data_IF_131881421613
#
_entry.id   IF_131881421613
#
_cell.length_a   1.000
_cell.length_b   1.000
_cell.length_c   1.000
_cell.angle_alpha   90.00
_cell.angle_beta   90.00
_cell.angle_gamma   90.00
#
_symmetry.space_group_name_H-M   'P 1'
#
loop_
_entity.id
_entity.type
_entity.pdbx_description
1 polymer ?
#
# COMPACT_ATOMS: atom_id res chain seq x y z
N UNK A 1 -20.43 -27.85 -55.41
CA UNK A 1 -19.20 -27.39 -54.57
C UNK A 1 -18.72 -26.01 -54.48
N UNK A 2 -18.68 -26.02 -53.09
CA UNK A 2 -18.60 -24.02 -52.68
C UNK A 2 -16.83 -24.16 -52.68
N UNK A 3 -16.35 -23.16 -53.25
CA UNK A 3 -15.22 -22.65 -53.62
C UNK A 3 -14.63 -22.01 -51.77
N UNK A 4 -13.91 -22.80 -51.19
CA UNK A 4 -13.48 -21.68 -50.56
C UNK A 4 -12.58 -20.50 -50.55
N UNK A 5 -12.58 -19.38 -50.14
CA UNK A 5 -11.57 -18.41 -50.89
C UNK A 5 -10.72 -18.27 -48.99
N UNK A 6 -9.77 -18.93 -49.40
CA UNK A 6 -8.43 -18.65 -49.19
C UNK A 6 -7.81 -16.92 -49.17
N UNK A 7 -7.45 -16.74 -47.69
CA UNK A 7 -6.37 -15.25 -47.48
C UNK A 7 -5.25 -15.29 -48.26
N UNK A 8 -5.00 -14.14 -49.11
CA UNK A 8 -4.34 -13.76 -50.09
C UNK A 8 -2.93 -13.46 -49.09
N UNK A 9 -2.28 -13.88 -49.54
CA UNK A 9 -0.29 -13.66 -49.02
C UNK A 9 -0.28 -12.00 -48.54
N UNK A 10 -0.70 -10.94 -49.18
CA UNK A 10 -1.27 -9.67 -49.31
C UNK A 10 -1.36 -9.19 -48.20
N UNK A 11 -2.97 -9.64 -48.07
CA UNK A 11 -3.79 -9.49 -46.49
C UNK A 11 -3.11 -9.88 -45.37
N UNK A 12 -2.58 -11.16 -45.25
CA UNK A 12 -1.85 -11.60 -44.33
C UNK A 12 -0.62 -10.41 -43.82
N UNK A 13 0.40 -10.09 -44.64
CA UNK A 13 1.37 -9.22 -44.53
C UNK A 13 0.64 -8.13 -43.75
N UNK A 14 -0.45 -6.84 -44.68
CA UNK A 14 -0.30 -5.87 -43.71
C UNK A 14 -1.37 -6.13 -42.72
N UNK A 15 -1.97 -7.50 -42.15
CA UNK A 15 -2.91 -7.42 -40.67
C UNK A 15 -1.18 -7.44 -39.87
N UNK A 16 0.02 -8.35 -40.29
CA UNK A 16 1.09 -8.38 -38.91
C UNK A 16 1.86 -6.95 -39.16
N UNK A 17 1.64 -6.18 -40.48
CA UNK A 17 1.81 -4.44 -40.57
C UNK A 17 1.21 -4.00 -39.04
N UNK A 18 0.02 -3.85 -39.59
CA UNK A 18 -1.05 -3.34 -38.46
C UNK A 18 -1.05 -3.90 -37.29
N UNK A 19 -0.69 -5.38 -37.10
CA UNK A 19 -0.18 -5.75 -35.87
C UNK A 19 1.20 -4.81 -35.12
N UNK A 20 1.64 -4.99 -35.60
CA UNK A 20 2.94 -4.40 -35.17
C UNK A 20 2.71 -3.15 -34.79
N UNK A 21 2.31 -2.29 -35.20
CA UNK A 21 2.17 -0.86 -35.01
C UNK A 21 1.18 -0.51 -33.82
N UNK A 22 0.08 -1.75 -33.31
CA UNK A 22 -0.82 -1.27 -32.32
C UNK A 22 0.11 -1.60 -31.28
N UNK A 23 0.96 -3.03 -31.05
CA UNK A 23 1.99 -3.44 -30.29
C UNK A 23 2.85 -1.96 -30.09
N UNK A 24 3.38 -1.69 -30.97
CA UNK A 24 4.58 -0.19 -30.37
C UNK A 24 4.04 0.63 -30.32
N UNK A 25 2.40 0.97 -30.20
CA UNK A 25 1.47 2.19 -28.89
C UNK A 25 1.35 1.64 -28.16
N UNK A 26 0.74 0.33 -27.89
CA UNK A 26 0.12 -0.08 -26.79
C UNK A 26 1.76 -0.14 -25.23
N UNK A 27 2.49 -0.51 -25.68
CA UNK A 27 3.45 -0.51 -24.74
C UNK A 27 4.11 0.58 -23.65
N UNK A 28 3.86 1.80 -23.99
CA UNK A 28 4.02 3.37 -23.64
C UNK A 28 2.69 3.11 -22.36
N UNK A 29 1.36 2.95 -22.53
CA UNK A 29 0.28 3.23 -21.79
C UNK A 29 0.73 1.81 -20.19
N UNK A 30 1.50 0.94 -20.42
CA UNK A 30 1.47 -0.24 -19.72
C UNK A 30 1.82 0.08 -18.69
N UNK A 31 3.01 0.82 -18.38
CA UNK A 31 4.10 1.48 -17.46
C UNK A 31 3.59 2.32 -16.49
N UNK A 32 2.91 3.38 -17.17
CA UNK A 32 2.26 4.35 -16.45
C UNK A 32 0.75 4.14 -15.62
N UNK A 33 0.00 2.57 -16.01
CA UNK A 33 -1.18 2.16 -15.87
C UNK A 33 -0.88 1.45 -14.39
N UNK A 34 0.78 0.46 -14.66
CA UNK A 34 0.74 -0.43 -13.41
C UNK A 34 1.48 0.98 -12.31
N UNK A 35 1.75 1.46 -12.42
CA UNK A 35 1.83 2.99 -11.30
C UNK A 35 1.34 3.19 -10.83
N UNK A 36 -0.30 3.38 -11.29
CA UNK A 36 -1.39 4.09 -11.32
C UNK A 36 -2.08 2.84 -10.19
N UNK A 37 -1.52 1.42 -10.53
CA UNK A 37 -2.37 0.79 -9.75
C UNK A 37 -1.58 0.31 -8.48
N UNK A 38 -0.61 0.48 -8.62
CA UNK A 38 0.21 0.48 -7.13
C UNK A 38 -0.30 1.66 -6.49
N UNK A 39 0.04 2.71 -6.58
CA UNK A 39 -0.31 3.70 -6.19
C UNK A 39 -2.32 3.58 -5.32
N UNK A 40 -3.40 3.13 -6.32
CA UNK A 40 -4.25 2.83 -5.76
C UNK A 40 -4.40 1.53 -4.48
N UNK A 41 -3.33 0.89 -4.91
CA UNK A 41 -2.92 -0.21 -4.02
C UNK A 41 -2.74 0.34 -2.41
N UNK A 42 -1.78 0.93 -2.54
CA UNK A 42 -0.66 2.30 -1.38
C UNK A 42 -2.17 2.50 -0.51
N UNK A 43 -2.50 3.45 -1.39
CA UNK A 43 -4.31 4.53 -0.75
C UNK A 43 -5.14 3.22 0.23
N UNK A 44 -5.61 2.19 -0.64
CA UNK A 44 -6.43 0.74 0.11
C UNK A 44 -5.31 0.88 1.39
N UNK A 45 -4.19 0.50 0.93
CA UNK A 45 -3.61 -0.32 2.41
C UNK A 45 -3.72 0.89 3.64
N UNK A 46 -3.50 2.22 3.41
CA UNK A 46 -3.42 3.43 4.54
C UNK A 46 -5.23 3.29 4.75
N UNK A 47 -6.48 3.11 3.97
CA UNK A 47 -7.87 3.27 4.19
C UNK A 47 -7.93 1.79 4.72
N UNK A 48 -6.98 0.82 5.35
CA UNK A 48 -7.17 -0.57 5.61
C UNK A 48 -6.71 -0.37 6.87
N UNK A 49 -5.97 0.58 6.87
CA UNK A 49 -5.31 0.80 8.52
C UNK A 49 -5.93 1.20 9.31
N UNK A 50 -6.90 2.63 8.57
CA UNK A 50 -7.67 3.39 9.43
C UNK A 50 -9.05 2.69 9.44
N UNK A 51 -9.66 1.44 9.26
CA UNK A 51 -10.74 0.85 9.47
C UNK A 51 -10.28 -0.25 10.50
N UNK A 52 -8.59 -0.59 10.73
CA UNK A 52 -8.39 -1.51 11.88
C UNK A 52 -8.01 -1.01 13.09
N UNK A 53 -7.85 0.47 12.79
CA UNK A 53 -7.68 1.80 13.83
C UNK A 53 -8.94 1.90 14.60
N UNK A 54 -9.91 2.56 13.99
CA UNK A 54 -11.52 2.20 14.03
C UNK A 54 -12.00 1.08 15.44
N UNK A 55 -11.67 0.18 14.40
CA UNK A 55 -11.96 -1.43 15.35
C UNK A 55 -11.33 -1.52 16.78
N UNK A 56 -9.67 -0.79 17.07
CA UNK A 56 -9.29 -1.22 17.76
C UNK A 56 -9.68 0.37 18.39
N UNK A 57 -10.56 1.02 18.29
CA UNK A 57 -10.98 2.25 19.51
C UNK A 57 -12.36 1.83 19.53
N UNK A 58 -12.88 1.29 19.29
CA UNK A 58 -14.32 0.52 19.48
C UNK A 58 -13.82 -0.59 20.45
N UNK A 59 -12.91 -1.33 20.55
CA UNK A 59 -12.87 -2.34 21.51
C UNK A 59 -12.21 -1.71 22.69
N UNK A 60 -11.16 -0.70 22.74
CA UNK A 60 -10.16 0.28 23.66
C UNK A 60 -11.00 1.34 24.07
N UNK A 61 -11.50 2.08 23.34
CA UNK A 61 -12.08 3.07 23.42
C UNK A 61 -10.83 4.80 23.77
N UNK A 62 -9.59 4.19 23.07
CA UNK A 62 -8.37 5.02 22.84
C UNK A 62 -7.91 4.54 21.21
N UNK A 63 -7.17 5.69 21.05
CA UNK A 63 -6.39 5.79 19.62
C UNK A 63 -5.31 4.78 20.11
N UNK A 64 -5.08 4.15 19.25
CA UNK A 64 -3.67 3.31 19.32
C UNK A 64 -2.02 4.51 19.16
N UNK A 65 -1.41 4.39 20.08
CA UNK A 65 -0.07 4.88 20.35
C UNK A 65 1.44 4.55 19.53
N UNK A 66 0.90 2.89 19.14
CA UNK A 66 1.51 2.53 17.88
C UNK A 66 1.14 1.46 17.03
N UNK A 67 1.91 0.97 15.97
CA UNK A 67 1.21 -0.11 14.72
C UNK A 67 2.57 -0.48 14.69
N UNK A 68 2.53 -1.77 14.53
CA UNK A 68 3.86 -2.71 13.79
C UNK A 68 3.16 -3.20 12.58
N UNK A 69 3.93 -3.23 12.08
CA UNK A 69 3.75 -4.15 10.82
C UNK A 69 5.21 -5.01 10.44
N UNK A 70 3.78 -5.93 9.69
CA UNK A 70 4.56 -7.57 9.64
C UNK A 70 4.51 -7.98 8.11
N UNK A 71 5.52 -8.30 7.45
CA UNK A 71 5.40 -8.38 6.20
C UNK A 71 4.42 -8.18 5.18
N UNK A 72 3.18 -8.85 5.22
CA UNK A 72 2.26 -8.20 4.59
C UNK A 72 0.69 -7.64 5.29
N UNK A 73 1.11 -7.55 6.69
CA UNK A 73 0.11 -7.22 7.83
C UNK A 73 0.41 -5.88 8.74
N UNK A 74 -0.69 -5.30 9.10
CA UNK A 74 -0.30 -4.39 10.29
C UNK A 74 -1.30 -5.03 11.40
N UNK A 75 -0.72 -4.79 12.88
CA UNK A 75 -0.92 -5.40 13.89
C UNK A 75 -1.24 -4.16 14.92
N UNK A 76 -2.18 -3.75 15.57
CA UNK A 76 -2.64 -2.81 16.41
C UNK A 76 -2.72 -3.50 17.80
N UNK A 77 -1.93 -2.69 18.89
CA UNK A 77 -1.84 -3.43 19.75
C UNK A 77 -1.81 -2.56 21.07
N UNK A 78 -2.12 -2.66 21.94
CA UNK A 78 -1.79 -2.11 23.58
C UNK A 78 -0.64 -2.17 24.03
N UNK A 79 0.49 -3.20 23.90
CA UNK A 79 1.72 -2.99 23.73
C UNK A 79 2.43 -3.53 22.61
N UNK A 80 3.23 -3.18 22.41
CA UNK A 80 4.70 -3.13 20.95
C UNK A 80 5.11 -4.70 20.75
N UNK A 81 5.29 -5.39 22.57
CA UNK A 81 5.83 -6.33 22.00
C UNK A 81 4.81 -7.59 22.38
N UNK A 82 4.21 -7.76 21.05
CA UNK A 82 3.31 -8.69 20.96
C UNK A 82 3.13 -8.87 19.41
N UNK A 83 4.15 -9.70 18.23
CA UNK A 83 4.15 -10.13 17.84
C UNK A 83 2.95 -11.65 17.85
N UNK A 84 2.02 -11.09 18.04
CA UNK A 84 1.12 -12.47 17.99
C UNK A 84 -0.01 -12.33 16.87
N UNK A 85 0.70 -13.16 16.13
CA UNK A 85 -0.03 -13.50 14.37
C UNK A 85 -1.61 -13.81 14.58
N UNK A 86 -1.91 -13.80 15.77
CA UNK A 86 -3.32 -13.86 15.88
C UNK A 86 -3.99 -12.79 17.46
N UNK A 87 -4.84 -12.34 16.60
CA UNK A 87 -5.60 -11.21 17.04
C UNK A 87 -6.39 -12.07 18.41
N UNK A 88 -6.64 -11.99 19.59
CA UNK A 88 -7.20 -12.84 20.37
C UNK A 88 -8.37 -11.38 21.22
N UNK A 89 -9.52 -11.96 21.88
CA UNK A 89 -10.53 -10.78 22.53
C UNK A 89 -9.66 -10.36 24.00
N UNK A 90 -8.76 -11.29 24.53
CA UNK A 90 -8.50 -10.90 25.65
C UNK A 90 -6.39 -10.00 25.30
N UNK A 91 -6.37 -9.97 23.83
CA UNK A 91 -5.04 -9.04 23.94
C UNK A 91 -5.50 -7.72 23.39
N UNK A 92 -6.56 -7.42 22.77
CA UNK A 92 -7.49 -6.56 22.41
C UNK A 92 -6.58 -5.89 21.45
N UNK A 93 -6.40 -6.71 20.58
CA UNK A 93 -5.42 -5.93 18.87
C UNK A 93 -6.46 -6.55 17.86
N UNK A 94 -5.92 -5.90 16.83
CA UNK A 94 -6.97 -5.89 15.59
C UNK A 94 -5.32 -5.93 14.15
N UNK A 95 -5.71 -7.14 13.71
CA UNK A 95 -4.80 -7.59 12.67
C UNK A 95 -5.62 -7.13 11.33
N UNK A 96 -4.47 -6.57 10.44
CA UNK A 96 -4.84 -5.93 8.93
C UNK A 96 -4.23 -6.75 7.77
N UNK A 97 -4.71 -7.36 7.20
CA UNK A 97 -4.07 -7.63 6.08
C UNK A 97 -3.52 -6.71 5.04
N UNK A 98 -2.62 -6.06 4.10
CA UNK A 98 -2.15 -5.24 3.27
C UNK A 98 -1.60 -5.92 2.20
N UNK A 99 -1.70 -6.97 2.17
CA UNK A 99 -1.26 -8.22 0.66
C UNK A 99 -0.84 -7.07 -0.45
N UNK A 100 0.52 -7.30 -0.56
CA UNK A 100 1.06 -6.76 -1.80
C UNK A 100 1.25 -5.10 -1.61
N UNK A 101 0.53 -4.47 -0.73
CA UNK A 101 0.81 -2.76 -1.09
C UNK A 101 1.26 -2.48 0.13
N UNK A 102 2.29 -2.82 1.23
CA UNK A 102 2.90 -2.75 1.95
C UNK A 102 3.68 -3.86 2.69
N UNK A 103 5.03 -4.12 2.22
CA UNK A 103 5.96 -4.26 2.75
C UNK A 103 6.82 -3.70 3.17
N UNK A 104 7.26 -4.43 4.62
CA UNK A 104 8.45 -3.54 5.68
C UNK A 104 9.94 -4.08 4.86
N UNK A 105 10.57 -3.50 4.36
CA UNK A 105 12.24 -3.69 3.83
C UNK A 105 12.94 -2.48 4.80
N UNK A 106 13.37 -3.28 5.85
CA UNK A 106 14.12 -2.48 6.40
C UNK A 106 13.88 -1.80 7.90
N UNK A 107 14.81 -1.39 8.93
CA UNK A 107 14.68 -1.32 10.31
C UNK A 107 13.36 -0.45 10.75
N UNK A 108 12.65 -0.77 11.24
CA UNK A 108 11.29 0.16 12.40
C UNK A 108 12.44 1.49 13.19
N UNK A 109 12.41 1.79 12.78
CA UNK A 109 12.85 3.65 13.58
C UNK A 109 11.11 4.04 14.64
N UNK A 110 11.48 3.17 16.10
CA UNK A 110 10.63 3.59 16.78
C UNK A 110 10.66 5.44 16.97
N UNK A 111 9.93 6.20 16.67
CA UNK A 111 9.70 7.50 16.95
C UNK A 111 9.46 7.65 18.70
N UNK A 112 10.14 8.55 19.27
CA UNK A 112 10.16 9.17 20.70
C UNK A 112 8.78 9.19 21.09
N UNK A 113 8.66 8.93 22.33
CA UNK A 113 7.56 9.46 23.26
C UNK A 113 6.10 9.12 22.92
N UNK A 114 5.64 8.98 21.25
CA UNK A 114 4.67 9.17 21.00
C UNK A 114 3.85 8.50 19.53
N UNK A 115 4.61 7.62 19.17
CA UNK A 115 4.09 6.43 17.91
C UNK A 115 5.42 6.72 16.66
N UNK A 116 4.98 4.82 16.36
CA UNK A 116 6.44 4.14 15.55
C UNK A 116 6.56 5.24 14.20
N UNK A 117 7.59 5.16 13.91
CA UNK A 117 8.31 5.81 12.16
C UNK A 117 8.77 4.42 11.63
N UNK A 118 8.04 4.21 10.81
CA UNK A 118 7.94 3.21 9.98
C UNK A 118 8.61 3.38 8.86
N UNK A 119 9.83 4.22 8.66
CA UNK A 119 10.71 4.18 7.23
C UNK A 119 10.72 2.57 6.91
N UNK A 120 9.93 2.45 5.90
CA UNK A 120 10.71 1.16 4.78
C UNK A 120 11.35 1.76 3.80
N UNK A 121 12.39 1.42 4.11
CA UNK A 121 13.82 1.76 3.35
C UNK A 121 13.02 0.91 1.76
N UNK A 122 13.02 1.69 1.12
CA UNK A 122 12.50 0.81 -0.92
C UNK A 122 13.40 0.85 -1.35
N UNK A 123 14.03 -0.29 -1.41
CA UNK A 123 14.74 -1.22 -2.15
C UNK A 123 13.96 -1.93 -3.52
N UNK A 124 13.01 -1.99 -3.49
CA UNK A 124 12.27 -2.09 -4.22
C UNK A 124 11.04 -1.68 -4.58
N UNK A 125 10.10 -1.87 -6.12
CA UNK A 125 9.04 -0.97 -6.30
C UNK A 125 7.41 -1.22 -5.74
N UNK A 126 7.64 -2.57 -5.14
CA UNK A 126 6.87 -2.98 -4.33
C UNK A 126 6.60 -2.55 -2.69
N UNK A 127 7.37 -1.84 -2.55
CA UNK A 127 7.64 -0.81 -0.87
C UNK A 127 7.34 0.84 -1.19
N UNK A 128 6.70 0.78 -0.03
CA UNK A 128 6.01 2.37 0.14
C UNK A 128 6.85 2.56 1.41
N UNK A 129 7.07 3.93 1.35
CA UNK A 129 7.27 4.74 3.13
C UNK A 129 6.36 5.28 4.02
N UNK A 130 6.05 5.02 4.99
CA UNK A 130 4.54 5.19 5.60
C UNK A 130 5.30 6.20 6.85
N UNK A 131 4.30 7.09 7.64
CA UNK A 131 4.48 7.41 8.64
C UNK A 131 2.74 6.94 10.03
N UNK A 132 3.46 6.80 10.80
CA UNK A 132 2.32 6.88 11.96
C UNK A 132 2.72 7.40 13.37
N UNK A 133 1.86 8.78 13.62
CA UNK A 133 2.26 8.76 15.25
C UNK A 133 0.96 9.16 15.89
N UNK A 134 0.54 9.20 17.26
CA UNK A 134 -0.21 8.97 18.34
C UNK A 134 -0.44 10.76 18.17
N UNK A 135 -1.50 11.50 18.43
CA UNK A 135 -1.57 12.96 18.58
C UNK A 135 -2.38 13.24 19.65
N UNK A 136 -2.56 14.21 20.30
CA UNK A 136 -3.49 14.65 21.28
C UNK A 136 -5.18 14.65 20.76
N UNK A 137 -4.71 15.31 19.31
CA UNK A 137 -6.07 15.04 19.20
C UNK A 137 -6.56 13.91 17.57
N UNK A 138 -5.91 12.80 17.72
CA UNK A 138 -5.82 11.66 17.52
C UNK A 138 -4.79 11.01 16.86
N UNK A 139 -4.39 10.57 15.43
CA UNK A 139 -3.50 10.41 15.02
C UNK A 139 -3.10 10.54 13.41
N UNK A 140 -1.55 10.72 13.14
CA UNK A 140 -1.53 10.67 11.93
C UNK A 140 -0.96 9.55 11.29
N UNK A 141 -1.56 9.54 10.00
CA UNK A 141 -0.94 7.91 8.83
C UNK A 141 -0.28 8.89 7.46
N UNK A 142 0.20 8.22 7.06
CA UNK A 142 0.67 8.85 5.85
C UNK A 142 1.47 7.71 4.90
N UNK A 143 1.35 7.56 3.52
CA UNK A 143 2.23 7.02 2.54
C UNK A 143 2.27 7.75 1.45
N UNK A 144 3.97 7.27 1.57
CA UNK A 144 4.27 7.66 0.35
C UNK A 144 3.93 7.07 -1.21
N UNK A 145 3.49 8.13 -2.50
CA UNK A 145 2.94 7.37 -3.36
C UNK A 145 4.62 7.50 -4.70
N UNK A 146 4.40 6.55 -6.08
CA UNK A 146 5.48 6.56 -6.76
C UNK A 146 5.78 7.96 -7.37
N UNK A 147 4.31 8.63 -7.39
CA UNK A 147 4.82 10.06 -8.35
C UNK A 147 5.69 10.79 -7.26
N UNK A 148 5.87 10.42 -5.45
CA UNK A 148 6.54 11.59 -4.85
C UNK A 148 5.98 12.33 -4.05
N UNK A 149 3.88 12.15 -4.23
CA UNK A 149 3.07 12.74 -3.25
C UNK A 149 3.32 11.91 -2.33
N UNK A 150 2.39 12.62 -0.92
CA UNK A 150 2.33 12.09 0.36
C UNK A 150 0.39 11.82 0.54
N UNK A 151 0.27 11.02 0.59
CA UNK A 151 -1.67 10.31 0.73
C UNK A 151 -1.21 10.37 2.47
N UNK A 152 -2.23 11.60 3.11
CA UNK A 152 -2.47 11.55 4.36
C UNK A 152 -3.72 10.81 4.90
N UNK A 153 -3.57 9.96 5.67
CA UNK A 153 -5.11 9.84 6.30
C UNK A 153 -5.12 9.24 7.40
N UNK A 154 -4.48 9.62 8.54
CA UNK A 154 -5.10 10.33 9.77
C UNK A 154 -6.15 11.37 9.89
N UNK A 155 -6.87 11.36 11.35
CA UNK A 155 -7.61 11.81 12.00
C UNK A 155 -7.01 13.22 12.49
N UNK A 156 -5.58 13.49 12.98
CA UNK A 156 -5.08 14.39 13.59
C UNK A 156 -4.99 15.78 12.47
N UNK A 157 -4.86 16.54 12.93
CA UNK A 157 -4.22 18.13 12.16
C UNK A 157 -3.41 18.00 12.40
N UNK A 158 -2.85 17.52 12.96
CA UNK A 158 -1.01 17.44 12.84
C UNK A 158 -0.43 15.91 11.98
N UNK A 159 -0.32 16.48 10.34
CA UNK A 159 0.28 15.56 9.53
C UNK A 159 1.65 14.71 10.10
N UNK A 160 2.10 13.56 9.88
CA UNK A 160 3.35 13.27 9.55
C UNK A 160 4.03 12.97 8.40
N UNK A 161 5.37 12.56 8.16
CA UNK A 161 6.07 12.98 7.19
C UNK A 161 6.77 11.91 6.65
N UNK A 162 5.95 10.69 5.75
CA UNK A 162 7.71 9.46 5.40
C UNK A 162 8.47 10.21 5.00
N UNK A 163 9.82 9.44 5.94
CA UNK A 163 11.14 10.05 5.80
C UNK A 163 11.86 9.31 4.84
N UNK A 164 12.51 10.17 3.73
CA UNK A 164 13.21 9.49 2.63
C UNK A 164 14.71 8.60 2.95
N UNK A 165 14.70 7.68 2.42
CA UNK A 165 15.78 7.24 2.99
C UNK A 165 16.60 8.38 2.75
#
# INVERSE_FOLDING_TARGET
>A
MQKKKAFTLVELLVAMAIIGILIGLSLFGIAAAQRNARDVARRAAAEDINAGIADYLNLTQAFPRSIKFEDDSVIISPTLAQSKANCTAADKCVLIPLKGAAVIDGPVASGGSSGVLLAGNTTSTDSSQWCFESQTDGYSLAVRLENGDVHQAGTSTTTCEPRSN
#
